data_IF_239945499860
#
_entry.id   IF_239945499860
#
_cell.length_a   1.000
_cell.length_b   1.000
_cell.length_c   1.000
_cell.angle_alpha   90.00
_cell.angle_beta   90.00
_cell.angle_gamma   90.00
#
_symmetry.space_group_name_H-M   'P 1'
#
loop_
_entity.id
_entity.type
_entity.pdbx_description
1 polymer ?
#
# COMPACT_ATOMS: atom_id res chain seq x y z
N UNK A 1 -22.12 5.23 9.48
CA UNK A 1 -21.63 4.23 7.87
C UNK A 1 -20.32 4.45 7.88
N UNK A 2 -19.32 3.09 8.46
CA UNK A 2 -18.32 2.98 8.04
C UNK A 2 -17.89 2.36 6.81
N UNK A 3 -17.30 3.55 5.98
CA UNK A 3 -16.84 3.65 4.68
C UNK A 3 -15.59 2.85 4.11
N UNK A 4 -15.24 2.38 5.14
CA UNK A 4 -14.23 1.19 4.74
C UNK A 4 -14.38 -0.33 6.07
N UNK A 5 -14.60 -0.87 5.11
CA UNK A 5 -14.58 -2.04 5.12
C UNK A 5 -13.36 -2.69 5.87
N UNK A 6 -13.36 -2.92 7.08
CA UNK A 6 -11.95 -3.72 7.60
C UNK A 6 -11.95 -5.21 7.93
N UNK A 7 -11.11 -6.23 7.15
CA UNK A 7 -11.07 -7.56 7.17
C UNK A 7 -9.71 -7.68 8.15
N UNK A 8 -10.31 -8.88 9.86
CA UNK A 8 -8.44 -8.98 10.33
C UNK A 8 -8.70 -10.42 9.94
N UNK A 9 -7.20 -10.46 9.42
CA UNK A 9 -6.31 -11.38 9.07
C UNK A 9 -5.17 -11.92 10.30
N UNK A 10 -5.26 -13.26 10.80
CA UNK A 10 -4.60 -13.54 11.73
C UNK A 10 -3.09 -14.23 10.88
N UNK A 11 -2.13 -13.29 11.35
CA UNK A 11 -0.81 -13.35 10.36
C UNK A 11 -0.29 -14.85 10.75
N UNK A 12 0.95 -15.48 10.03
CA UNK A 12 1.43 -17.03 10.85
C UNK A 12 2.55 -16.47 11.82
N UNK A 13 2.41 -15.17 12.27
CA UNK A 13 3.38 -14.79 13.39
C UNK A 13 2.31 -14.59 14.90
N UNK A 14 0.95 -14.86 14.81
CA UNK A 14 0.07 -14.71 15.39
C UNK A 14 -0.29 -13.63 15.46
N UNK A 15 -0.26 -12.59 15.54
CA UNK A 15 -0.66 -10.93 15.26
C UNK A 15 -1.85 -10.93 14.37
N UNK A 16 -2.72 -10.09 15.08
CA UNK A 16 -3.87 -10.33 14.27
C UNK A 16 -3.85 -8.56 13.40
N UNK A 17 -3.93 -8.96 12.01
CA UNK A 17 -3.70 -7.35 11.16
C UNK A 17 -5.04 -7.29 10.56
N UNK A 18 -5.52 -5.81 11.50
CA UNK A 18 -6.52 -5.53 10.91
C UNK A 18 -6.17 -4.46 9.21
N UNK A 19 -6.66 -5.04 8.40
CA UNK A 19 -6.63 -4.28 7.36
C UNK A 19 -7.85 -3.89 6.66
N UNK A 20 -7.41 -2.28 6.31
CA UNK A 20 -8.92 -1.73 5.37
C UNK A 20 -8.58 -2.11 3.98
N UNK A 21 -9.52 -2.46 3.56
CA UNK A 21 -10.29 -2.85 2.01
C UNK A 21 -10.01 -1.59 1.29
N UNK A 22 -9.63 -1.37 0.30
CA UNK A 22 -9.65 -0.80 -0.58
C UNK A 22 -10.73 -0.78 -1.44
N UNK A 23 -12.19 0.55 -1.25
CA UNK A 23 -12.73 0.55 -1.08
C UNK A 23 -13.16 0.44 -3.26
N UNK A 24 -14.68 0.32 -3.63
CA UNK A 24 -14.92 0.58 -4.73
C UNK A 24 -14.47 1.41 -5.83
N UNK A 25 -14.64 2.62 -5.45
CA UNK A 25 -14.08 4.12 -5.80
C UNK A 25 -12.62 4.07 -6.55
N UNK A 26 -11.25 3.77 -5.43
CA UNK A 26 -10.26 3.64 -5.35
C UNK A 26 -9.89 2.47 -6.86
N UNK A 27 -10.39 1.50 -6.06
CA UNK A 27 -10.30 0.54 -7.45
C UNK A 27 -10.85 0.80 -8.85
N UNK A 28 -12.07 1.32 -8.80
CA UNK A 28 -12.08 2.08 -10.12
C UNK A 28 -11.47 2.58 -11.03
N UNK A 29 -10.97 4.07 -10.06
CA UNK A 29 -9.97 5.00 -10.29
C UNK A 29 -8.50 4.34 -10.75
N UNK A 30 -8.20 3.21 -10.17
CA UNK A 30 -7.05 2.42 -10.38
C UNK A 30 -7.13 1.66 -11.88
N UNK A 31 -8.02 1.33 -12.24
CA UNK A 31 -8.76 0.87 -13.28
C UNK A 31 -8.65 1.36 -14.08
N UNK A 32 -9.05 2.85 -14.58
CA UNK A 32 -9.36 3.80 -15.32
C UNK A 32 -7.96 4.06 -15.81
N UNK A 33 -6.68 4.36 -15.04
CA UNK A 33 -5.21 4.66 -14.89
C UNK A 33 -4.86 3.32 -16.07
N UNK A 34 -4.81 2.40 -15.27
CA UNK A 34 -4.74 0.87 -15.84
C UNK A 34 -5.06 0.81 -17.37
N UNK A 35 -6.44 1.00 -17.86
CA UNK A 35 -6.95 1.13 -19.26
C UNK A 35 -6.86 1.75 -20.12
N UNK A 36 -6.42 3.44 -19.62
CA UNK A 36 -5.66 4.55 -19.99
C UNK A 36 -4.52 3.75 -20.84
N UNK A 37 -3.58 3.81 -19.69
CA UNK A 37 -2.44 3.10 -20.15
C UNK A 37 -1.97 1.96 -21.10
N UNK A 38 -3.09 0.87 -20.91
CA UNK A 38 -2.81 -0.33 -21.51
C UNK A 38 -4.10 0.14 -23.24
N UNK A 39 -4.67 0.88 -23.22
CA UNK A 39 -5.44 1.67 -24.41
C UNK A 39 -4.40 2.10 -25.47
N UNK A 40 -3.46 2.79 -25.06
CA UNK A 40 -2.58 3.23 -25.65
C UNK A 40 -1.51 2.80 -26.29
N UNK A 41 -1.05 1.40 -25.15
CA UNK A 41 0.05 0.34 -25.53
C UNK A 41 -0.55 -0.27 -26.94
N UNK A 42 -2.08 -0.77 -26.98
CA UNK A 42 -2.97 -1.79 -27.93
C UNK A 42 -2.87 -0.35 -29.20
N UNK A 43 -2.99 1.42 -28.97
CA UNK A 43 -3.57 2.02 -29.88
C UNK A 43 -2.42 1.60 -30.87
N UNK A 44 -1.02 2.18 -30.47
CA UNK A 44 0.56 1.98 -30.87
C UNK A 44 0.49 0.49 -31.54
N UNK A 45 -0.06 -0.12 -31.02
CA UNK A 45 0.28 -1.80 -31.30
C UNK A 45 -0.44 -1.60 -32.76
N UNK A 46 -1.66 -1.27 -32.66
CA UNK A 46 -3.13 -1.13 -33.58
C UNK A 46 -2.73 -0.81 -35.24
N UNK A 47 -1.86 0.34 -34.70
CA UNK A 47 -1.89 1.39 -35.81
C UNK A 47 -0.34 0.76 -36.44
N UNK A 48 0.78 0.27 -36.08
CA UNK A 48 1.93 -0.61 -36.13
C UNK A 48 1.59 -1.81 -37.18
N UNK A 49 0.53 -2.92 -36.32
CA UNK A 49 0.16 -3.88 -37.09
C UNK A 49 -0.74 -3.44 -38.64
N UNK A 50 -1.65 -2.80 -38.39
CA UNK A 50 -1.97 -2.11 -39.50
C UNK A 50 -1.22 -1.58 -41.00
N UNK A 51 -0.60 -0.79 -40.41
CA UNK A 51 0.55 -0.56 -41.09
C UNK A 51 1.30 -1.73 -42.10
N UNK A 52 1.91 -2.61 -40.96
CA UNK A 52 2.91 -3.54 -41.39
C UNK A 52 2.03 -4.82 -41.82
N UNK A 53 0.58 -5.00 -41.50
CA UNK A 53 -0.07 -6.11 -42.46
C UNK A 53 -0.33 -5.78 -43.61
N UNK A 54 -0.52 -4.22 -44.23
CA UNK A 54 -1.14 -3.89 -45.33
C UNK A 54 -0.02 -3.95 -46.22
N UNK A 55 1.42 -4.01 -45.40
CA UNK A 55 2.34 -4.22 -46.63
C UNK A 55 2.47 -5.09 -46.90
N UNK A 56 2.82 -6.41 -45.87
CA UNK A 56 2.77 -7.68 -45.77
C UNK A 56 1.56 -8.49 -46.80
N UNK A 57 0.55 -7.96 -46.83
CA UNK A 57 -0.28 -8.60 -47.89
C UNK A 57 -0.29 -8.48 -49.43
N UNK A 58 0.32 -6.85 -49.60
CA UNK A 58 0.81 -6.49 -50.99
C UNK A 58 1.94 -6.99 -50.94
N UNK A 59 3.06 -7.01 -50.82
CA UNK A 59 3.95 -7.67 -51.11
C UNK A 59 4.09 -9.55 -50.92
N UNK A 60 3.16 -10.11 -50.42
CA UNK A 60 3.22 -11.34 -50.99
C UNK A 60 2.10 -11.83 -51.81
N UNK A 61 1.13 -10.80 -51.79
CA UNK A 61 -0.30 -11.17 -53.55
C UNK A 61 0.89 -11.20 -54.22
N UNK A 62 1.81 -10.44 -54.53
CA UNK A 62 2.42 -10.03 -56.07
C UNK A 62 3.71 -10.75 -55.90
N UNK A 63 4.07 -11.78 -55.04
CA UNK A 63 5.32 -12.64 -54.76
C UNK A 63 4.75 -13.55 -54.64
N UNK A 64 3.70 -14.35 -54.20
CA UNK A 64 3.14 -15.34 -53.67
C UNK A 64 1.52 -15.60 -54.97
N UNK A 65 1.05 -14.86 -54.96
CA UNK A 65 -0.43 -15.15 -55.39
C UNK A 65 -1.13 -15.42 -54.36
N UNK A 66 -1.23 -15.49 -52.95
CA UNK A 66 -1.90 -15.57 -51.30
C UNK A 66 -3.11 -14.55 -51.56
N UNK A 67 -4.35 -15.49 -51.46
CA UNK A 67 -5.34 -14.77 -51.39
C UNK A 67 -5.96 -14.85 -49.66
N UNK A 68 -6.01 -16.02 -49.12
CA UNK A 68 -6.21 -16.37 -47.93
C UNK A 68 -5.44 -15.94 -46.80
N UNK A 69 -4.53 -15.15 -46.71
CA UNK A 69 -3.52 -14.85 -45.67
C UNK A 69 -4.20 -13.83 -44.73
N UNK A 70 -5.45 -12.81 -45.10
CA UNK A 70 -6.10 -12.21 -44.46
C UNK A 70 -6.74 -12.74 -43.26
N UNK A 71 -7.50 -13.68 -43.29
CA UNK A 71 -7.82 -14.59 -41.75
C UNK A 71 -6.55 -14.65 -40.99
N UNK A 72 -5.26 -15.17 -40.95
CA UNK A 72 -4.65 -15.98 -40.40
C UNK A 72 -3.75 -14.65 -39.93
N UNK A 73 -3.69 -13.51 -40.57
CA UNK A 73 -3.04 -11.97 -39.71
C UNK A 73 -4.27 -11.71 -38.82
N UNK A 74 -5.70 -11.70 -39.15
CA UNK A 74 -6.49 -11.58 -38.11
C UNK A 74 -6.91 -12.40 -36.57
N UNK A 75 -6.28 -13.51 -37.05
CA UNK A 75 -5.87 -14.90 -35.90
C UNK A 75 -4.66 -14.43 -35.12
N UNK A 76 -3.84 -13.76 -35.29
CA UNK A 76 -2.27 -13.52 -35.15
C UNK A 76 -2.50 -12.03 -34.18
N UNK A 77 -2.88 -11.10 -34.53
CA UNK A 77 -3.67 -9.96 -34.16
C UNK A 77 -4.26 -10.13 -33.11
N UNK A 78 -5.65 -10.94 -33.14
CA UNK A 78 -6.23 -11.48 -31.69
C UNK A 78 -5.90 -12.02 -30.86
N UNK A 79 -4.32 -12.76 -31.01
CA UNK A 79 -3.94 -13.83 -30.35
C UNK A 79 -2.90 -12.60 -29.58
N UNK A 80 -2.05 -11.66 -30.53
CA UNK A 80 -1.09 -10.79 -29.91
C UNK A 80 -1.61 -9.91 -28.63
N UNK A 81 -2.93 -9.23 -29.05
CA UNK A 81 -3.50 -7.89 -28.38
C UNK A 81 -3.94 -8.82 -26.91
N UNK A 82 -4.21 -10.16 -27.32
CA UNK A 82 -4.81 -11.16 -25.78
C UNK A 82 -3.45 -11.06 -25.21
N UNK A 83 -2.90 -11.38 -25.73
CA UNK A 83 -1.24 -11.96 -24.85
C UNK A 83 -0.80 -10.09 -24.68
N UNK A 84 -0.42 -9.29 -25.32
CA UNK A 84 -0.12 -7.77 -24.28
C UNK A 84 -1.30 -7.42 -23.14
N UNK A 85 -2.77 -8.00 -23.36
CA UNK A 85 -3.70 -7.55 -21.91
C UNK A 85 -3.53 -8.47 -21.20
N UNK A 86 -3.14 -9.42 -20.61
CA UNK A 86 -2.93 -10.45 -20.07
C UNK A 86 -1.80 -10.39 -19.45
N UNK A 87 -0.82 -10.33 -20.58
CA UNK A 87 0.87 -10.22 -20.09
C UNK A 87 0.93 -8.62 -19.10
N UNK A 88 0.46 -7.26 -19.60
CA UNK A 88 0.68 -6.17 -19.00
C UNK A 88 0.01 -6.78 -17.47
N UNK A 89 -0.73 -7.10 -16.92
CA UNK A 89 -1.47 -7.29 -15.47
C UNK A 89 -0.51 -8.25 -15.12
N UNK A 90 -0.30 -9.60 -15.76
CA UNK A 90 1.15 -10.50 -14.90
C UNK A 90 2.47 -10.20 -14.70
N UNK A 91 3.17 -9.23 -15.43
CA UNK A 91 3.96 -8.88 -15.53
C UNK A 91 3.98 -7.36 -14.45
N UNK A 92 3.20 -6.68 -14.53
CA UNK A 92 3.44 -5.80 -13.42
C UNK A 92 2.94 -5.89 -11.77
N UNK A 93 1.98 -6.98 -11.57
CA UNK A 93 1.44 -7.42 -10.85
C UNK A 93 2.67 -8.33 -9.72
N UNK A 94 3.34 -9.13 -10.74
CA UNK A 94 4.26 -9.96 -10.17
C UNK A 94 5.70 -8.71 -10.04
N UNK A 95 6.25 -8.05 -10.58
CA UNK A 95 6.85 -7.00 -11.06
C UNK A 95 7.03 -6.06 -9.33
N UNK A 96 6.07 -5.59 -9.09
CA UNK A 96 5.55 -4.20 -8.38
C UNK A 96 4.94 -5.44 -7.16
N UNK A 97 5.32 -6.86 -7.03
CA UNK A 97 4.67 -7.54 -6.01
C UNK A 97 3.13 -7.00 -5.70
N UNK A 98 1.91 -7.10 -7.19
CA UNK A 98 0.62 -7.34 -6.72
C UNK A 98 0.20 -5.75 -6.67
N UNK A 99 0.76 -4.57 -7.27
CA UNK A 99 0.38 -3.61 -7.90
C UNK A 99 1.10 -3.02 -9.20
N UNK A 100 -0.30 -2.31 -9.65
CA UNK A 100 -0.47 -2.24 -11.34
C UNK A 100 0.04 -0.28 -11.65
N UNK A 101 0.41 0.16 -12.21
CA UNK A 101 0.57 1.57 -12.38
C UNK A 101 -0.27 2.41 -11.51
N UNK A 102 -1.62 2.13 -12.18
CA UNK A 102 -2.78 2.46 -11.79
C UNK A 102 -3.24 2.40 -10.61
N UNK A 103 -3.11 1.02 -10.13
CA UNK A 103 -3.21 0.90 -8.62
C UNK A 103 -2.21 1.19 -7.63
N UNK A 104 -1.30 1.85 -8.00
CA UNK A 104 -0.22 2.74 -7.33
C UNK A 104 -0.49 4.12 -7.47
N UNK A 105 -1.06 4.62 -8.13
CA UNK A 105 -1.50 5.91 -8.24
C UNK A 105 -2.89 5.50 -7.55
N UNK A 106 -3.46 4.70 -6.99
CA UNK A 106 -4.91 4.56 -6.09
C UNK A 106 -4.53 3.86 -4.99
N UNK A 107 -3.24 3.89 -4.32
CA UNK A 107 -2.21 3.71 -3.38
C UNK A 107 -3.24 2.39 -2.73
N UNK A 108 -3.52 1.30 -3.90
CA UNK A 108 -4.31 0.36 -3.80
C UNK A 108 -2.79 -1.19 -3.89
N UNK A 109 -3.13 -1.48 -3.15
CA UNK A 109 -2.13 -3.34 -3.50
C UNK A 109 -3.22 -4.67 -3.15
N UNK A 110 -2.54 -5.69 -4.08
CA UNK A 110 -2.91 -6.78 -3.94
C UNK A 110 -2.04 -7.65 -3.14
N UNK A 111 -2.40 -8.30 -2.47
CA UNK A 111 -2.18 -9.50 -1.43
C UNK A 111 -2.38 -10.78 -1.06
N UNK A 112 -2.15 -11.71 -0.46
CA UNK A 112 -2.76 -13.22 -0.35
C UNK A 112 -3.79 -12.87 1.03
N UNK A 113 -4.31 -13.48 0.92
CA UNK A 113 -5.51 -13.78 1.99
C UNK A 113 -4.60 -13.92 3.64
N UNK A 114 -2.91 -14.50 3.54
CA UNK A 114 -1.89 -14.72 4.30
C UNK A 114 -1.06 -13.69 4.49
N UNK A 115 -1.80 -12.61 4.12
CA UNK A 115 -0.84 -11.12 4.19
C UNK A 115 0.50 -11.06 3.46
N UNK A 116 0.84 -11.84 3.06
CA UNK A 116 2.09 -11.97 1.50
C UNK A 116 1.96 -11.46 0.36
N UNK A 117 3.12 -11.06 -0.35
CA UNK A 117 3.29 -10.67 -1.57
C UNK A 117 2.55 -11.77 -2.71
N UNK A 118 2.14 -11.51 -3.50
CA UNK A 118 1.32 -12.14 -4.67
C UNK A 118 2.65 -12.83 -5.20
N UNK A 119 1.92 -14.04 -5.44
CA UNK A 119 2.56 -15.07 -6.64
C UNK A 119 2.45 -15.11 -7.86
N UNK A 120 3.22 -15.01 -8.93
CA UNK A 120 3.20 -15.31 -10.72
C UNK A 120 1.78 -16.21 -10.84
N UNK A 121 1.73 -17.37 -10.42
CA UNK A 121 0.70 -18.16 -10.63
C UNK A 121 -0.88 -17.84 -9.97
N UNK A 122 -0.61 -16.19 -8.89
CA UNK A 122 -1.77 -16.20 -8.43
C UNK A 122 -2.06 -15.24 -9.21
N UNK A 123 -1.02 -13.99 -10.17
CA UNK A 123 -1.40 -13.04 -10.93
C UNK A 123 -1.67 -13.49 -12.11
N UNK A 124 -1.13 -14.83 -12.99
CA UNK A 124 -1.60 -15.17 -14.05
C UNK A 124 -3.14 -15.54 -14.06
N UNK A 125 -3.49 -16.37 -12.91
CA UNK A 125 -4.66 -16.89 -12.33
C UNK A 125 -6.13 -15.69 -12.86
N UNK A 126 -5.63 -14.40 -12.01
CA UNK A 126 -6.10 -13.32 -11.95
C UNK A 126 -6.22 -12.62 -13.31
N UNK A 127 -5.02 -12.27 -14.14
CA UNK A 127 -5.25 -11.80 -15.27
C UNK A 127 -6.26 -12.36 -16.55
N UNK A 128 -5.85 -14.06 -16.17
CA UNK A 128 -6.64 -14.84 -17.47
C UNK A 128 -8.04 -14.81 -16.81
N UNK A 129 -8.82 -14.27 -16.16
CA UNK A 129 -9.66 -14.27 -15.43
C UNK A 129 -10.59 -13.10 -15.69
N UNK A 130 -9.90 -12.18 -15.89
CA UNK A 130 -10.13 -10.72 -15.73
C UNK A 130 -10.98 -10.35 -17.19
N UNK A 131 -10.74 -11.07 -18.51
CA UNK A 131 -11.51 -10.49 -19.71
C UNK A 131 -12.89 -11.46 -19.56
N UNK A 132 -13.11 -12.61 -18.48
CA UNK A 132 -14.18 -13.37 -18.47
C UNK A 132 -15.10 -12.38 -17.12
N UNK A 133 -14.28 -11.91 -16.55
CA UNK A 133 -14.99 -10.68 -15.11
C UNK A 133 -15.52 -9.64 -16.16
N UNK A 134 -14.65 -8.72 -17.33
CA UNK A 134 -14.86 -7.59 -17.44
C UNK A 134 -16.05 -7.98 -18.92
N UNK A 135 -16.18 -8.84 -19.53
CA UNK A 135 -17.17 -9.66 -20.56
C UNK A 135 -18.40 -9.17 -20.37
N UNK A 136 -18.70 -9.79 -19.04
CA UNK A 136 -19.60 -10.26 -18.24
C UNK A 136 -20.27 -9.26 -17.52
N UNK A 137 -18.92 -8.43 -17.26
CA UNK A 137 -19.55 -7.22 -16.27
C UNK A 137 -19.93 -7.93 -14.69
N UNK A 138 -19.36 -9.07 -14.58
CA UNK A 138 -19.82 -10.29 -13.80
C UNK A 138 -18.96 -9.55 -12.56
N UNK A 139 -17.36 -8.95 -12.50
CA UNK A 139 -16.67 -8.76 -11.64
C UNK A 139 -17.37 -7.14 -11.11
N UNK A 140 -17.89 -6.75 -11.57
CA UNK A 140 -18.58 -5.43 -10.72
C UNK A 140 -19.88 -5.77 -9.91
N UNK A 141 -21.17 -6.51 -10.62
CA UNK A 141 -21.92 -6.99 -9.59
C UNK A 141 -21.93 -7.89 -8.33
N UNK A 142 -20.09 -8.87 -8.41
CA UNK A 142 -19.94 -9.80 -7.55
C UNK A 142 -19.35 -8.52 -6.47
N UNK A 143 -18.64 -7.60 -6.95
CA UNK A 143 -17.84 -6.73 -6.20
C UNK A 143 -18.88 -6.04 -5.17
N UNK A 144 -20.19 -5.42 -5.86
CA UNK A 144 -21.00 -4.68 -5.25
C UNK A 144 -21.63 -5.99 -3.82
N UNK A 145 -22.18 -7.17 -4.27
CA UNK A 145 -22.91 -8.01 -3.41
C UNK A 145 -22.14 -8.87 -2.23
N UNK A 146 -20.26 -8.72 -2.76
CA UNK A 146 -19.48 -9.21 -1.90
C UNK A 146 -19.45 -8.57 -0.39
N UNK A 147 -19.26 -9.26 0.40
CA UNK A 147 -19.03 -8.51 1.86
C UNK A 147 -17.41 -8.03 1.51
N UNK A 148 -16.77 -9.15 1.11
CA UNK A 148 -15.15 -8.96 0.74
C UNK A 148 -15.15 -8.19 -0.38
N UNK A 149 -15.65 -7.37 -0.79
CA UNK A 149 -15.29 -6.69 -2.30
C UNK A 149 -14.64 -7.72 -3.32
N UNK A 150 -14.08 -8.67 -3.20
CA UNK A 150 -13.81 -9.99 -4.25
C UNK A 150 -14.31 -10.54 -5.54
N UNK A 151 -13.17 -9.81 -6.69
CA UNK A 151 -13.87 -10.83 -7.60
C UNK A 151 -13.67 -12.06 -7.90
N UNK A 152 -14.23 -12.84 -8.65
CA UNK A 152 -14.32 -14.36 -8.93
C UNK A 152 -12.91 -14.38 -9.75
N UNK A 153 -12.09 -13.81 -10.10
CA UNK A 153 -10.89 -13.62 -10.21
C UNK A 153 -9.33 -13.47 -9.11
N UNK A 154 -10.12 -12.92 -7.73
CA UNK A 154 -9.66 -12.65 -6.78
C UNK A 154 -10.10 -13.72 -5.78
N UNK A 155 -11.09 -14.29 -5.65
CA UNK A 155 -11.75 -15.77 -4.97
C UNK A 155 -10.83 -17.11 -5.06
N UNK A 156 -10.59 -17.23 -6.87
CA UNK A 156 -9.87 -18.14 -6.73
C UNK A 156 -8.35 -18.40 -7.11
N UNK A 157 -8.02 -16.84 -6.93
CA UNK A 157 -6.75 -16.49 -6.40
C UNK A 157 -6.51 -16.68 -5.19
N UNK A 158 -7.47 -16.80 -4.08
CA UNK A 158 -7.00 -16.19 -2.82
C UNK A 158 -6.12 -15.10 -2.57
N UNK A 159 -6.98 -13.84 -2.67
CA UNK A 159 -6.17 -12.69 -2.94
C UNK A 159 -7.41 -11.72 -2.24
N UNK A 160 -6.88 -10.60 -1.99
CA UNK A 160 -7.36 -9.50 -1.49
C UNK A 160 -6.77 -7.69 -1.93
N UNK A 161 -7.65 -7.00 -2.00
CA UNK A 161 -6.89 -5.86 -2.18
C UNK A 161 -7.12 -4.72 -0.88
N UNK A 162 -6.18 -4.28 -0.48
CA UNK A 162 -5.94 -3.30 0.79
C UNK A 162 -5.36 -2.29 0.32
N UNK A 163 -6.11 -1.02 1.31
CA UNK A 163 -5.50 0.31 0.94
C UNK A 163 -4.12 0.11 1.40
N UNK A 164 -2.97 0.63 1.02
CA UNK A 164 -2.07 0.79 1.76
C UNK A 164 -1.90 2.08 2.68
N UNK A 165 -1.94 1.30 3.54
CA UNK A 165 -2.00 2.48 4.92
C UNK A 165 -0.38 2.64 4.88
N UNK A 166 -0.34 4.24 5.00
CA UNK A 166 1.23 4.33 4.82
C UNK A 166 1.59 3.95 6.22
N UNK A 167 2.59 3.27 6.06
CA UNK A 167 2.94 2.73 7.43
C UNK A 167 3.28 4.37 7.90
N UNK A 168 2.47 4.64 9.02
CA UNK A 168 3.09 6.24 9.18
C UNK A 168 4.34 6.26 9.29
N UNK A 169 4.61 7.14 8.54
CA UNK A 169 6.24 7.09 7.99
C UNK A 169 7.20 7.71 9.12
N UNK A 170 7.70 6.66 10.16
CA UNK A 170 7.79 6.69 11.40
C UNK A 170 7.98 8.09 11.78
N UNK A 171 6.74 9.25 11.93
CA UNK A 171 6.65 10.30 11.58
C UNK A 171 7.96 10.94 12.23
N UNK A 172 8.95 11.30 11.83
CA UNK A 172 9.76 11.55 12.25
C UNK A 172 10.11 12.92 12.79
N UNK A 173 9.38 13.66 13.42
CA UNK A 173 9.46 14.28 14.86
C UNK A 173 10.89 15.12 14.67
N UNK A 174 11.35 16.11 13.91
CA UNK A 174 12.53 16.76 14.49
C UNK A 174 12.94 16.71 15.66
N UNK A 175 14.33 15.93 16.13
CA UNK A 175 14.46 15.65 17.53
C UNK A 175 15.68 16.51 17.45
N UNK A 176 15.63 17.48 18.78
CA UNK A 176 16.48 18.39 19.15
C UNK A 176 17.89 17.41 19.63
N UNK A 177 18.70 18.35 19.33
CA UNK A 177 20.26 17.76 19.25
C UNK A 177 20.21 17.43 21.10
N UNK A 178 19.22 18.86 21.57
CA UNK A 178 19.52 18.95 23.41
C UNK A 178 18.70 17.86 23.58
N UNK A 179 17.80 17.12 23.15
CA UNK A 179 16.73 16.05 23.47
C UNK A 179 17.95 14.49 23.51
N UNK A 180 18.01 14.49 22.26
CA UNK A 180 19.49 13.41 22.32
C UNK A 180 20.56 14.07 23.45
N UNK A 181 21.21 14.49 24.07
CA UNK A 181 22.15 14.60 25.15
C UNK A 181 21.16 14.43 26.44
N UNK A 182 20.36 14.64 26.57
CA UNK A 182 19.54 14.50 27.75
C UNK A 182 18.62 12.86 27.99
N UNK A 183 18.64 12.17 26.74
CA UNK A 183 17.98 11.15 26.43
C UNK A 183 19.31 10.31 27.13
N UNK A 184 20.53 10.62 26.93
CA UNK A 184 21.24 9.68 27.37
C UNK A 184 21.46 9.49 28.86
N UNK A 185 21.32 11.19 29.29
CA UNK A 185 21.26 11.34 30.69
C UNK A 185 20.27 10.49 30.94
N UNK A 186 19.03 10.73 31.02
CA UNK A 186 17.86 9.80 31.46
C UNK A 186 18.21 8.41 31.75
N UNK A 187 19.01 7.28 30.62
CA UNK A 187 18.80 5.86 30.53
C UNK A 187 20.16 5.62 31.51
N UNK A 188 21.03 6.78 32.56
CA UNK A 188 21.82 5.98 33.60
C UNK A 188 20.89 7.04 34.59
N UNK A 189 19.74 7.69 34.50
CA UNK A 189 19.13 7.85 35.79
C UNK A 189 17.94 7.84 36.11
N UNK A 190 17.29 6.87 35.55
CA UNK A 190 15.68 7.10 35.00
C UNK A 190 15.52 5.68 35.05
N UNK A 191 13.90 4.96 35.90
CA UNK A 191 13.53 3.95 35.50
C UNK A 191 13.07 3.63 34.65
N UNK A 192 13.11 2.90 33.42
CA UNK A 192 12.04 3.05 32.62
C UNK A 192 11.23 1.62 32.27
N UNK A 193 12.26 0.74 33.28
CA UNK A 193 10.77 -0.61 33.47
C UNK A 193 9.08 -0.14 33.60
N UNK A 194 8.77 0.34 34.41
CA UNK A 194 7.66 0.69 34.69
C UNK A 194 7.26 1.50 33.56
N UNK A 195 7.45 1.81 32.39
CA UNK A 195 6.58 2.05 31.32
C UNK A 195 5.82 1.44 30.19
N UNK A 196 4.52 1.41 30.57
CA UNK A 196 3.92 0.28 29.33
C UNK A 196 3.74 0.52 28.18
N UNK A 197 3.58 0.14 27.10
CA UNK A 197 3.84 0.46 25.98
C UNK A 197 2.12 1.54 25.39
N UNK A 198 1.54 1.41 26.43
CA UNK A 198 0.84 2.37 26.20
C UNK A 198 0.78 3.57 26.47
N UNK A 199 1.80 3.97 27.72
CA UNK A 199 2.19 4.91 27.93
C UNK A 199 3.02 6.01 27.17
N UNK A 200 4.28 4.68 26.35
CA UNK A 200 4.78 4.75 25.12
C UNK A 200 4.12 5.65 23.93
N UNK A 201 2.98 5.16 23.57
CA UNK A 201 2.19 4.94 22.58
C UNK A 201 1.40 6.76 22.80
N UNK A 202 0.87 7.07 24.09
CA UNK A 202 0.42 8.77 23.95
C UNK A 202 1.35 9.71 23.74
N UNK A 203 2.60 9.16 24.61
CA UNK A 203 3.87 10.15 24.42
C UNK A 203 3.85 10.74 22.34
N UNK A 204 4.23 9.74 22.15
CA UNK A 204 3.98 9.49 20.61
C UNK A 204 3.29 10.12 19.92
N UNK A 205 1.66 10.05 20.11
CA UNK A 205 0.86 10.42 19.41
C UNK A 205 0.62 11.82 19.75
N UNK A 206 1.16 12.55 21.15
CA UNK A 206 1.14 13.56 21.34
C UNK A 206 2.49 14.69 20.19
N UNK A 207 3.58 13.87 20.61
CA UNK A 207 4.91 14.22 19.62
C UNK A 207 4.64 14.23 17.98
N UNK A 208 3.70 13.53 17.80
CA UNK A 208 2.99 13.45 16.18
C UNK A 208 2.00 14.96 15.99
N UNK A 209 1.18 15.19 16.67
CA UNK A 209 0.22 16.24 16.32
C UNK A 209 0.68 17.40 17.69
N UNK A 210 1.53 17.83 17.65
CA UNK A 210 2.21 18.86 18.60
C UNK A 210 2.29 20.21 17.79
N UNK A 211 2.84 19.92 16.24
CA UNK A 211 3.25 21.18 15.53
C UNK A 211 1.67 21.56 15.05
N UNK A 212 0.41 20.70 15.02
CA UNK A 212 -0.79 20.79 14.42
C UNK A 212 -1.43 21.91 15.75
N UNK A 213 -1.20 21.98 16.72
CA UNK A 213 -1.58 22.36 18.49
C UNK A 213 -1.26 23.77 18.19
N UNK A 214 -2.47 24.74 19.07
CA UNK A 214 -2.35 26.20 19.50
C UNK A 214 -1.26 25.91 20.43
N UNK A 215 -0.69 27.44 20.58
CA UNK A 215 0.26 27.68 21.53
C UNK A 215 0.22 26.88 23.13
N UNK A 216 -1.39 27.42 23.46
CA UNK A 216 -1.95 27.04 25.04
C UNK A 216 -2.12 25.24 24.96
N UNK A 217 -2.90 25.27 24.08
CA UNK A 217 -3.08 23.72 24.07
C UNK A 217 -1.81 22.83 24.34
N UNK A 218 -0.65 22.88 23.49
CA UNK A 218 0.86 22.40 23.60
C UNK A 218 1.16 22.43 25.17
N UNK A 219 1.67 24.13 25.22
CA UNK A 219 1.99 23.91 27.06
C UNK A 219 1.33 23.70 28.23
N UNK A 220 -0.16 23.39 27.57
CA UNK A 220 -1.04 22.33 28.91
C UNK A 220 -0.73 20.91 28.59
N UNK A 221 -1.01 20.14 27.46
CA UNK A 221 -1.05 18.90 27.38
C UNK A 221 1.06 18.42 27.33
N UNK A 222 1.70 19.43 27.21
CA UNK A 222 3.22 18.66 27.60
C UNK A 222 3.40 18.50 28.75
N UNK A 223 2.96 19.69 29.85
CA UNK A 223 3.15 19.53 31.16
C UNK A 223 2.33 18.59 31.64
N UNK A 224 1.10 18.42 31.78
CA UNK A 224 0.13 17.51 32.44
C UNK A 224 1.06 15.49 31.74
N UNK A 225 1.40 15.29 30.65
CA UNK A 225 2.20 14.34 29.97
C UNK A 225 3.62 14.44 31.02
N UNK A 226 4.46 15.19 31.09
CA UNK A 226 5.65 15.46 31.39
C UNK A 226 5.48 15.02 33.20
N UNK A 227 4.60 15.75 33.43
CA UNK A 227 4.88 15.29 35.17
C UNK A 227 4.00 13.97 35.43
N UNK A 228 2.74 13.08 34.06
CA UNK A 228 2.85 11.79 34.52
C UNK A 228 3.99 10.53 34.33
N UNK A 229 4.38 11.06 33.23
CA UNK A 229 5.92 10.23 32.81
C UNK A 229 6.77 10.46 33.91
N UNK A 230 6.98 11.47 34.39
CA UNK A 230 8.03 11.52 35.55
C UNK A 230 7.68 11.10 37.08
N UNK A 231 6.28 11.01 37.49
CA UNK A 231 6.19 10.16 38.02
C UNK A 231 6.66 8.83 38.07
N UNK A 232 6.27 8.38 36.75
CA UNK A 232 6.48 6.80 36.28
C UNK A 232 7.95 6.31 36.02
N UNK A 233 8.73 7.18 35.61
CA UNK A 233 10.27 7.05 36.03
C UNK A 233 11.05 6.92 36.84
N UNK A 234 10.37 7.34 38.06
CA UNK A 234 10.93 7.80 39.52
C UNK A 234 11.98 8.63 39.34
N UNK A 235 12.19 9.72 38.67
CA UNK A 235 12.83 10.38 38.16
C UNK A 235 13.22 11.49 39.69
N UNK A 236 14.47 10.89 40.92
CA UNK A 236 14.93 11.92 41.77
C UNK A 236 15.14 13.71 41.23
N UNK A 237 15.49 13.86 40.57
CA UNK A 237 16.03 15.33 40.21
C UNK A 237 16.04 15.49 38.98
N UNK A 238 14.96 16.62 38.63
CA UNK A 238 14.54 16.93 36.83
C UNK A 238 15.54 17.85 36.87
N UNK A 239 16.36 18.13 35.65
CA UNK A 239 17.01 18.92 35.62
C UNK A 239 16.56 20.14 35.09
N UNK A 240 16.73 21.44 35.99
CA UNK A 240 15.82 22.56 36.38
C UNK A 240 15.29 23.59 35.03
N UNK A 241 16.32 22.68 33.92
CA UNK A 241 16.44 24.38 32.63
C UNK A 241 15.50 23.36 31.48
N UNK A 242 14.86 22.33 31.60
CA UNK A 242 14.36 21.39 30.28
C UNK A 242 13.01 21.92 30.35
N UNK A 243 11.98 22.62 29.25
CA UNK A 243 11.01 22.78 28.86
C UNK A 243 10.43 21.37 28.56
N UNK A 244 8.84 20.94 29.51
CA UNK A 244 8.30 19.73 29.01
C UNK A 244 8.08 19.25 27.65
N UNK A 245 8.30 19.45 26.82
CA UNK A 245 8.71 19.17 25.55
C UNK A 245 9.68 18.69 25.05
N UNK A 246 10.48 19.12 25.36
CA UNK A 246 12.17 18.60 25.23
C UNK A 246 12.41 17.51 26.18
N UNK A 247 11.83 17.40 27.73
CA UNK A 247 12.27 16.41 28.20
C UNK A 247 11.10 15.09 27.69
N UNK A 248 9.66 15.07 27.23
CA UNK A 248 8.89 14.24 26.28
C UNK A 248 9.65 13.68 25.25
N UNK A 249 10.39 14.76 24.17
CA UNK A 249 11.09 14.36 22.95
C UNK A 249 12.32 13.20 24.04
N UNK A 250 13.27 14.19 24.84
CA UNK A 250 14.16 12.31 25.51
C UNK A 250 13.95 11.38 26.45
N UNK A 251 12.63 11.61 26.59
CA UNK A 251 12.00 9.96 27.09
C UNK A 251 11.54 9.40 26.12
N UNK A 252 11.09 9.65 25.45
CA UNK A 252 10.71 9.03 24.08
C UNK A 252 12.14 8.61 23.18
N UNK A 253 13.11 8.89 22.98
CA UNK A 253 14.38 8.74 22.49
C UNK A 253 15.21 7.69 23.55
N UNK A 254 15.03 8.23 24.62
CA UNK A 254 15.75 7.00 25.73
C UNK A 254 14.90 5.74 25.93
N UNK A 255 13.32 5.45 25.94
CA UNK A 255 12.84 4.11 25.79
C UNK A 255 12.97 3.53 24.16
N UNK A 256 13.43 3.97 23.05
CA UNK A 256 13.05 3.72 21.84
C UNK A 256 14.76 3.07 21.68
N UNK A 257 15.64 3.97 22.42
CA UNK A 257 17.15 3.01 22.64
C UNK A 257 17.45 1.88 23.21
N UNK A 258 16.38 2.05 24.37
CA UNK A 258 16.55 0.55 25.01
C UNK A 258 15.85 -0.45 24.56
N UNK A 259 14.64 -0.22 24.10
CA UNK A 259 13.86 -1.42 22.87
C UNK A 259 14.70 -1.89 21.82
N UNK A 260 15.22 -1.34 21.15
CA UNK A 260 16.48 -1.60 20.19
C UNK A 260 17.63 -2.66 20.81
N UNK A 261 18.12 -2.40 22.07
CA UNK A 261 18.56 -3.42 22.61
C UNK A 261 18.67 -4.76 23.28
N UNK A 262 17.17 -4.90 23.30
CA UNK A 262 16.80 -6.06 23.68
C UNK A 262 15.85 -7.03 22.43
#
# INVERSE_FOLDING_TARGET
>A
MNFFNRVTIQTPESVELELTLAGIGSRAYALLIDYIVLGLILLVFLIAWGFLSSQLLDLLDYFFGINDLRLWLLAIYLFITFSIYVGYFVLFETLWQGQTPGKRYGRIRVIRDDARPVRLQQATLRALLRPVDDLWFLGVFLIIFSKREKRLGDWLAGTLVVQEEQPIASASFEISDQAQALANQLQTQADFSSLQPEDFAMIREYLQRREAMTFQAKAKLSRQLADQVKDMIALEKVPSVVTANLFLEAVYLAYQQLSSQD
#
